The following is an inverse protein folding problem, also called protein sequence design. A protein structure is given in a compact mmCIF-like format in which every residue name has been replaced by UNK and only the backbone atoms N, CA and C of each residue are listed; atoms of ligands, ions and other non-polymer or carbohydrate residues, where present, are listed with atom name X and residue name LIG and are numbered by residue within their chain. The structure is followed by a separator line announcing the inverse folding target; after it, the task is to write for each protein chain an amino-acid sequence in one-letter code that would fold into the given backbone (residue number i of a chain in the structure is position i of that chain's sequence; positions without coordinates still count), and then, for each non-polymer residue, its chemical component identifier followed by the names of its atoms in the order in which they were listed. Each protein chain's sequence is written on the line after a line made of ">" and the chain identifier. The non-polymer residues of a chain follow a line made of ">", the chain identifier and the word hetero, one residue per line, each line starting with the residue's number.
data_IF_398001559699
#
_entry.id   IF_398001559699
#
_cell.length_a   1.000
_cell.length_b   1.000
_cell.length_c   1.000
_cell.angle_alpha   90.00
_cell.angle_beta   90.00
_cell.angle_gamma   90.00
#
_symmetry.space_group_name_H-M   'P 1'
#
loop_
_entity.id
_entity.type
_entity.pdbx_description
1 polymer ?
#
# COMPACT_ATOMS: atom_id res chain seq x y z
N UNK A 1 -2.56 13.73 -15.57
CA UNK A 1 -1.55 14.35 -14.47
C UNK A 1 -0.29 14.17 -15.18
N UNK A 2 0.24 15.36 -14.87
CA UNK A 2 1.39 15.25 -15.52
C UNK A 2 2.80 14.67 -14.06
N UNK A 3 3.79 14.10 -14.45
CA UNK A 3 4.73 13.85 -13.12
C UNK A 3 5.60 14.75 -13.24
N UNK A 4 5.80 15.71 -11.95
CA UNK A 4 6.56 16.82 -11.85
C UNK A 4 7.24 16.16 -10.32
N UNK A 5 8.23 17.08 -10.01
CA UNK A 5 9.18 16.89 -8.56
C UNK A 5 8.34 17.26 -7.41
N UNK A 6 7.31 17.77 -7.81
CA UNK A 6 6.31 18.42 -6.85
C UNK A 6 5.69 17.19 -6.06
N UNK A 7 4.78 16.74 -7.82
CA UNK A 7 4.12 15.12 -7.16
C UNK A 7 4.52 14.17 -6.64
N UNK A 8 6.31 14.06 -7.35
CA UNK A 8 6.74 12.60 -6.75
C UNK A 8 6.64 12.70 -5.35
N UNK A 9 7.45 14.28 -4.81
CA UNK A 9 7.19 14.20 -3.52
C UNK A 9 6.43 14.06 -2.19
N UNK A 10 4.77 14.84 -3.19
CA UNK A 10 3.69 14.79 -2.53
C UNK A 10 3.07 12.75 -2.14
N UNK A 11 3.59 12.20 -3.18
CA UNK A 11 2.86 10.15 -3.61
C UNK A 11 3.89 10.07 -2.03
N UNK A 12 5.43 10.47 -1.93
CA UNK A 12 5.79 9.73 -0.93
C UNK A 12 5.20 9.84 0.56
N UNK A 13 4.90 11.23 0.00
CA UNK A 13 4.56 12.10 1.67
C UNK A 13 3.58 11.49 1.90
N UNK A 14 2.35 11.15 0.96
CA UNK A 14 1.34 10.60 1.14
C UNK A 14 1.37 9.16 1.37
N UNK A 15 2.40 8.20 1.05
CA UNK A 15 2.48 6.95 1.79
C UNK A 15 2.83 6.57 2.90
N UNK A 16 4.31 7.81 3.11
CA UNK A 16 4.27 8.00 5.17
C UNK A 16 3.41 8.21 5.61
N UNK A 17 2.20 9.20 5.68
CA UNK A 17 1.32 9.22 6.26
C UNK A 17 0.17 8.13 6.32
N UNK A 18 0.06 7.02 5.53
CA UNK A 18 -0.53 5.86 5.33
C UNK A 18 0.33 4.94 6.67
N UNK A 19 1.34 5.01 6.46
CA UNK A 19 2.28 4.21 7.20
C UNK A 19 1.76 4.46 8.79
N UNK A 20 2.11 6.00 9.09
CA UNK A 20 1.74 6.61 10.23
C UNK A 20 0.28 6.32 10.43
N UNK A 21 -0.85 6.31 10.35
CA UNK A 21 -2.02 6.64 10.14
C UNK A 21 -1.77 4.81 10.88
N UNK A 22 -1.42 3.86 10.03
CA UNK A 22 -2.08 2.62 10.62
C UNK A 22 -1.08 2.20 11.47
N UNK A 23 0.16 2.82 12.41
CA UNK A 23 0.39 2.75 13.70
C UNK A 23 1.21 1.10 13.68
N UNK A 24 1.59 0.72 12.90
CA UNK A 24 2.07 -0.46 13.03
C UNK A 24 3.34 -0.43 12.76
N UNK A 25 4.59 -0.78 13.73
CA UNK A 25 5.84 -0.51 13.13
C UNK A 25 6.20 -1.44 12.18
N UNK A 26 7.37 -1.12 11.21
CA UNK A 26 8.05 -2.46 10.49
C UNK A 26 6.92 -2.41 9.00
N UNK A 27 6.03 -1.59 9.07
CA UNK A 27 5.53 -1.48 7.71
C UNK A 27 6.27 -1.54 6.79
N UNK A 28 6.51 -2.20 5.64
CA UNK A 28 6.97 -2.09 4.68
C UNK A 28 6.42 -1.27 3.96
N UNK A 29 7.25 0.00 3.20
CA UNK A 29 6.84 0.75 1.73
C UNK A 29 7.09 -0.15 0.52
N UNK A 30 6.64 -0.42 -0.97
CA UNK A 30 6.90 -1.09 -1.71
C UNK A 30 7.76 -0.23 -2.78
N UNK A 31 8.25 -0.67 -3.73
CA UNK A 31 9.55 0.34 -4.01
C UNK A 31 8.18 0.77 -5.39
N UNK A 32 8.40 2.14 -5.23
CA UNK A 32 7.03 2.90 -6.43
C UNK A 32 7.56 2.92 -7.41
N UNK A 33 6.85 2.66 -8.95
CA UNK A 33 7.00 3.05 -10.33
C UNK A 33 5.95 3.46 -11.00
N UNK A 34 6.35 4.87 -11.20
CA UNK A 34 5.32 5.75 -11.39
C UNK A 34 5.47 6.47 -12.91
N UNK A 35 6.00 5.59 -13.81
CA UNK A 35 6.05 5.81 -15.54
C UNK A 35 5.84 4.24 -15.97
N UNK A 36 5.05 4.41 -17.03
CA UNK A 36 5.10 3.24 -17.93
C UNK A 36 6.14 2.74 -18.40
N UNK A 37 7.32 3.99 -18.76
CA UNK A 37 8.96 3.38 -19.35
C UNK A 37 9.50 2.95 -18.30
N UNK A 38 9.66 3.26 -16.75
CA UNK A 38 10.07 2.46 -16.19
C UNK A 38 9.32 1.22 -15.68
N UNK A 39 8.05 0.91 -15.70
CA UNK A 39 7.76 -0.04 -15.05
C UNK A 39 8.38 -1.27 -16.51
N UNK A 40 8.08 -1.08 -17.40
CA UNK A 40 8.51 -1.70 -18.53
C UNK A 40 9.74 -2.10 -18.64
N UNK A 41 10.75 -1.31 -18.46
CA UNK A 41 12.22 -1.73 -18.07
C UNK A 41 12.60 -2.76 -17.03
N UNK A 42 11.45 -3.01 -15.97
CA UNK A 42 11.48 -3.89 -15.18
C UNK A 42 11.82 -5.11 -15.92
N UNK A 43 12.76 -6.47 -14.56
CA UNK A 43 12.68 -7.85 -15.29
C UNK A 43 10.90 -8.06 -15.43
N UNK A 44 10.75 -9.54 -16.20
CA UNK A 44 9.56 -10.00 -16.32
C UNK A 44 9.21 -10.95 -15.00
N UNK A 45 10.21 -11.50 -14.46
CA UNK A 45 10.32 -12.14 -13.03
C UNK A 45 9.45 -11.02 -12.20
N UNK A 46 10.14 -10.11 -12.30
CA UNK A 46 8.95 -8.47 -10.92
C UNK A 46 7.60 -8.43 -11.07
N UNK A 47 7.41 -8.29 -13.01
CA UNK A 47 6.08 -7.75 -12.92
C UNK A 47 5.15 -9.04 -13.61
N UNK A 48 5.07 -9.91 -13.32
CA UNK A 48 5.15 -11.50 -13.78
C UNK A 48 4.22 -11.31 -14.70
N UNK A 49 4.78 -10.97 -15.71
CA UNK A 49 4.46 -10.92 -17.09
C UNK A 49 3.44 -9.68 -17.60
N UNK A 50 2.94 -9.10 -16.40
CA UNK A 50 1.61 -7.74 -16.44
C UNK A 50 2.48 -6.59 -17.03
N UNK A 51 2.91 -6.59 -18.35
CA UNK A 51 3.56 -5.41 -18.62
C UNK A 51 2.97 -4.50 -19.76
N UNK A 52 1.89 -5.30 -20.31
CA UNK A 52 1.11 -4.47 -21.00
C UNK A 52 -0.07 -4.10 -21.57
N UNK A 53 -0.25 -3.74 -19.80
CA UNK A 53 -1.87 -3.64 -19.11
C UNK A 53 -1.77 -2.17 -18.47
N UNK A 54 -0.13 -1.84 -18.34
CA UNK A 54 -0.10 -0.59 -17.46
C UNK A 54 -0.33 0.75 -17.91
N UNK A 55 -0.72 1.04 -19.70
CA UNK A 55 -1.85 2.33 -19.81
C UNK A 55 -2.86 2.00 -19.40
N UNK A 56 -3.95 1.25 -19.21
CA UNK A 56 -4.97 1.09 -18.74
C UNK A 56 -5.30 1.08 -17.16
N UNK A 57 -4.33 0.77 -16.41
CA UNK A 57 -4.61 0.84 -15.08
C UNK A 57 -4.02 2.09 -14.48
N UNK A 58 -4.94 2.45 -13.51
CA UNK A 58 -4.32 3.53 -12.53
C UNK A 58 -3.47 3.33 -11.39
N UNK A 59 -3.15 1.78 -10.89
CA UNK A 59 -2.30 1.12 -10.52
C UNK A 59 -2.28 -0.42 -10.66
N UNK A 60 -1.10 -0.59 -9.62
CA UNK A 60 -0.90 -2.09 -9.79
C UNK A 60 0.26 -2.68 -8.62
N UNK A 61 -0.40 -3.57 -8.11
CA UNK A 61 0.36 -4.04 -6.68
C UNK A 61 1.21 -5.26 -7.09
N UNK A 62 2.27 -5.44 -6.88
CA UNK A 62 2.67 -6.67 -7.10
C UNK A 62 3.32 -7.19 -5.51
N UNK A 63 2.59 -7.99 -4.79
CA UNK A 63 3.19 -7.94 -3.52
C UNK A 63 4.03 -8.89 -3.05
N UNK A 64 4.32 -10.01 -4.27
CA UNK A 64 5.58 -10.56 -4.09
C UNK A 64 6.94 -9.80 -4.18
N UNK A 65 7.23 -9.07 -5.47
CA UNK A 65 7.72 -8.41 -5.53
C UNK A 65 7.88 -7.08 -5.06
N UNK A 66 7.01 -6.73 -4.41
CA UNK A 66 7.26 -5.66 -3.19
C UNK A 66 7.47 -4.42 -4.58
N UNK A 67 6.76 -4.42 -5.19
CA UNK A 67 6.66 -3.25 -6.33
C UNK A 67 5.09 -2.51 -6.54
N UNK A 68 5.18 -1.38 -6.57
CA UNK A 68 3.78 -0.92 -6.64
C UNK A 68 4.26 -0.20 -8.00
N UNK A 69 2.97 0.41 -8.75
CA UNK A 69 2.90 0.99 -9.87
C UNK A 69 1.85 1.91 -10.25
N UNK A 70 2.10 3.28 -10.03
CA UNK A 70 1.50 4.19 -9.66
C UNK A 70 1.39 4.89 -11.55
N UNK A 71 -0.21 5.48 -12.49
CA UNK A 71 -0.14 5.41 -13.48
C UNK A 71 -0.20 7.26 -13.48
N UNK A 72 0.60 7.69 -12.79
CA UNK A 72 0.50 9.05 -12.46
C UNK A 72 -0.48 10.09 -13.52
N UNK A 73 0.08 10.04 -15.04
CA UNK A 73 -0.71 10.46 -15.43
C UNK A 73 -1.99 10.17 -16.02
N UNK A 74 -2.14 9.20 -15.63
CA UNK A 74 -3.75 8.85 -15.83
C UNK A 74 -4.61 8.86 -14.90
N UNK A 75 -3.86 10.10 -14.34
CA UNK A 75 -5.02 10.34 -12.65
C UNK A 75 -5.87 12.05 -13.51
N UNK A 76 -6.79 12.21 -13.13
CA UNK A 76 -7.02 14.09 -12.82
C UNK A 76 -6.50 14.44 -12.55
N UNK A 77 -6.50 14.27 -10.82
CA UNK A 77 -6.23 15.67 -10.13
C UNK A 77 -5.46 14.22 -8.56
N UNK A 78 -5.45 15.09 -7.73
CA UNK A 78 -4.33 14.79 -6.12
C UNK A 78 -5.63 13.64 -5.62
N UNK A 79 -6.49 14.34 -5.45
CA UNK A 79 -7.39 13.38 -5.06
C UNK A 79 -7.74 12.13 -5.65
N UNK A 80 -8.10 11.56 -6.62
CA UNK A 80 -7.83 10.42 -7.14
C UNK A 80 -6.69 9.93 -7.47
N UNK A 81 -5.31 10.40 -7.10
CA UNK A 81 -4.15 9.50 -6.90
C UNK A 81 -3.60 8.92 -5.82
N UNK A 82 -4.74 9.74 -4.79
CA UNK A 82 -4.87 9.57 -3.02
C UNK A 82 -5.39 8.51 -3.62
N UNK A 83 -6.67 8.25 -3.85
CA UNK A 83 -7.45 6.75 -3.76
C UNK A 83 -7.07 5.82 -4.34
N UNK A 84 -5.89 5.89 -5.38
CA UNK A 84 -4.95 4.81 -6.09
C UNK A 84 -4.06 4.56 -4.78
N UNK A 85 -3.31 5.36 -4.41
CA UNK A 85 -2.60 5.01 -3.48
C UNK A 85 -2.81 4.23 -1.88
N UNK A 86 -4.02 4.19 -1.82
CA UNK A 86 -4.39 4.48 -0.54
C UNK A 86 -5.00 2.72 -1.04
N UNK A 87 -5.71 2.26 -2.28
CA UNK A 87 -6.32 1.44 -2.68
C UNK A 87 -5.21 0.20 -2.58
N UNK A 88 -4.14 0.72 -3.29
CA UNK A 88 -3.22 -0.84 -3.10
C UNK A 88 -2.74 -0.53 -2.03
N UNK A 89 -1.94 0.23 -1.52
CA UNK A 89 -0.98 -0.28 -0.25
C UNK A 89 -2.39 -1.26 0.80
N UNK A 90 -3.76 -1.08 0.74
CA UNK A 90 -4.75 -1.72 1.46
C UNK A 90 -4.05 -3.32 0.71
N UNK A 91 -4.23 -3.52 -0.39
CA UNK A 91 -3.75 -4.28 -1.11
C UNK A 91 -2.82 -5.20 -0.98
N UNK A 92 -1.57 -4.79 -0.48
CA UNK A 92 -0.13 -4.92 -0.32
C UNK A 92 0.21 -5.35 1.26
N UNK A 93 -0.55 -4.35 1.86
CA UNK A 93 -0.47 -4.51 3.58
C UNK A 93 -1.57 -5.66 3.80
N UNK A 94 -2.77 -6.17 3.06
CA UNK A 94 -3.93 -6.89 3.95
C UNK A 94 -4.25 -7.52 2.10
N UNK A 95 -3.30 -8.42 2.29
CA UNK A 95 -3.40 -9.02 0.83
C UNK A 95 -4.97 -10.15 1.40
N UNK A 96 -5.10 -10.38 2.22
CA UNK A 96 -5.76 -11.54 2.71
C UNK A 96 -7.51 -10.72 2.67
N UNK A 97 -7.69 -9.65 2.60
CA UNK A 97 -8.90 -9.52 2.70
C UNK A 97 -10.08 -9.31 1.33
N UNK A 98 -10.74 -10.53 2.25
CA UNK A 98 -11.29 -10.73 0.32
C UNK A 98 -12.53 -10.46 -0.09
N UNK A 99 -13.20 -9.72 1.20
CA UNK A 99 -14.71 -8.89 0.58
C UNK A 99 -14.30 -7.91 0.07
N UNK A 100 -15.14 -7.14 -0.88
CA UNK A 100 -14.98 -6.29 -1.37
C UNK A 100 -15.39 -4.77 -0.18
N UNK A 101 -16.52 -5.50 0.96
CA UNK A 101 -17.03 -4.64 1.80
C UNK A 101 -15.72 -4.21 2.90
N UNK A 102 -15.14 -4.95 3.05
CA UNK A 102 -13.79 -5.08 3.63
C UNK A 102 -12.66 -4.19 3.69
N UNK A 103 -12.27 -4.41 1.89
CA UNK A 103 -11.36 -3.57 1.47
C UNK A 103 -12.18 -2.26 1.51
N UNK A 104 -13.27 -1.87 1.26
CA UNK A 104 -13.21 -0.44 0.97
C UNK A 104 -13.89 0.39 2.62
N UNK A 105 -13.93 -0.78 3.69
CA UNK A 105 -14.26 -0.15 4.96
C UNK A 105 -12.93 0.20 5.18
N UNK A 106 -11.90 -0.45 4.90
CA UNK A 106 -10.00 -0.69 5.11
C UNK A 106 -10.07 1.28 4.77
N UNK A 107 -10.09 0.89 3.09
CA UNK A 107 -9.60 2.18 2.49
C UNK A 107 -10.34 3.30 2.55
N UNK A 108 -11.51 3.32 3.34
CA UNK A 108 -12.33 4.51 3.39
C UNK A 108 -11.79 5.40 4.72
N UNK A 109 -11.64 4.24 5.40
CA UNK A 109 -10.98 4.42 6.95
C UNK A 109 -9.81 5.29 6.73
N UNK A 110 -8.62 4.59 6.22
CA UNK A 110 -7.76 5.54 5.51
C UNK A 110 -7.67 6.76 5.19
N UNK A 111 -8.94 6.61 3.78
CA UNK A 111 -8.84 8.16 3.29
C UNK A 111 -9.73 9.43 4.86
N UNK A 112 -10.35 8.93 5.53
CA UNK A 112 -10.87 9.26 6.61
C UNK A 112 -10.37 9.66 7.44
N UNK A 113 -8.76 9.40 7.34
CA UNK A 113 -7.95 9.69 8.73
C UNK A 113 -7.89 8.91 9.96
N UNK A 114 -8.66 7.95 9.67
CA UNK A 114 -9.09 7.43 11.21
C UNK A 114 -8.04 6.15 11.53
N UNK A 115 -7.75 5.41 11.86
CA UNK A 115 -7.36 4.55 12.68
C UNK A 115 -8.19 2.97 12.17
N UNK A 116 -7.26 2.56 10.94
CA UNK A 116 -8.64 1.17 11.25
C UNK A 116 -9.00 0.33 12.00
N UNK A 117 -8.13 -0.16 12.57
CA UNK A 117 -8.52 -1.20 13.88
C UNK A 117 -9.31 -0.72 14.75
N UNK A 118 -9.67 0.38 15.25
CA UNK A 118 -10.93 0.69 15.78
C UNK A 118 -12.05 0.40 15.35
N UNK A 119 -12.17 0.02 13.66
CA UNK A 119 -13.61 0.49 12.78
C UNK A 119 -13.83 -1.06 12.63
N UNK A 120 -13.08 -2.05 12.85
CA UNK A 120 -13.24 -3.74 12.51
C UNK A 120 -11.55 -4.63 13.11
N UNK A 121 -11.88 -5.61 12.34
CA UNK A 121 -11.16 -6.36 13.37
C UNK A 121 -10.70 -7.29 11.86
N UNK A 122 -9.31 -7.14 12.34
CA UNK A 122 -8.57 -7.92 11.38
C UNK A 122 -7.64 -8.35 11.51
N UNK A 123 -7.43 -8.96 12.64
CA UNK A 123 -6.34 -9.36 13.38
C UNK A 123 -5.68 -10.47 12.53
N UNK A 124 -6.32 -11.91 12.07
CA UNK A 124 -6.05 -12.86 11.72
C UNK A 124 -5.88 -12.30 10.27
N UNK A 125 -5.98 -11.28 9.20
CA UNK A 125 -5.63 -11.10 7.85
C UNK A 125 -4.21 -10.34 7.82
N UNK A 126 -3.73 -9.51 8.58
CA UNK A 126 -2.42 -9.09 9.26
C UNK A 126 -1.40 -9.45 8.62
N UNK A 127 -0.38 -9.62 7.89
CA UNK A 127 0.50 -9.86 7.67
C UNK A 127 1.90 -9.49 8.05
N UNK A 128 1.74 -9.30 9.72
CA UNK A 128 2.21 -8.81 10.66
C UNK A 128 3.25 -9.98 11.57
N UNK A 129 4.56 -9.51 11.67
CA UNK A 129 5.24 -10.68 12.27
C UNK A 129 4.51 -10.33 14.28
N UNK A 130 3.72 -11.61 14.33
CA UNK A 130 3.61 -11.07 15.62
C UNK A 130 4.76 -12.13 16.59
N UNK A 131 5.40 -12.12 16.35
CA UNK A 131 6.64 -12.73 17.25
C UNK A 131 7.08 -11.50 18.17
N UNK A 132 7.00 -11.40 18.09
CA UNK A 132 7.42 -10.84 19.15
C UNK A 132 6.59 -9.97 19.12
N UNK A 133 6.69 -10.87 19.26
CA UNK A 133 6.07 -10.52 20.02
C UNK A 133 6.06 -10.46 20.91
N UNK A 134 5.39 -11.26 20.97
CA UNK A 134 4.97 -11.03 21.76
C UNK A 134 6.00 -10.64 21.96
N UNK A 135 6.55 -10.74 22.42
CA UNK A 135 6.31 -10.96 23.04
C UNK A 135 6.22 -10.55 22.86
N UNK A 136 6.56 -10.37 22.52
CA UNK A 136 6.38 -9.59 23.08
C UNK A 136 5.96 -9.45 23.29
N UNK A 137 6.20 -10.14 23.86
CA UNK A 137 5.82 -9.36 24.22
C UNK A 137 6.03 -9.40 24.65
N UNK A 138 6.66 -9.84 24.64
CA UNK A 138 6.60 -9.62 25.47
C UNK A 138 6.91 -8.99 25.06
N UNK A 139 7.17 -9.37 25.04
CA UNK A 139 7.22 -9.34 25.07
C UNK A 139 6.89 -8.93 24.89
N UNK A 140 7.84 -9.57 25.58
CA UNK A 140 6.92 -8.93 25.42
C UNK A 140 7.42 -8.62 25.33
N UNK A 141 7.66 -8.88 26.02
CA UNK A 141 7.11 -8.83 26.07
C UNK A 141 7.83 -8.62 26.54
N UNK A 142 8.20 -8.63 26.71
CA UNK A 142 7.76 -8.60 27.08
C UNK A 142 7.96 -8.88 26.28
N UNK A 143 8.36 -8.71 26.04
CA UNK A 143 7.89 -8.74 26.29
C UNK A 143 8.62 -8.70 25.92
N UNK A 144 8.20 -8.58 25.89
CA UNK A 144 7.70 -8.37 25.67
C UNK A 144 8.15 -8.85 25.42
N UNK A 145 9.16 -9.22 25.94
CA UNK A 145 8.51 -9.22 26.12
C UNK A 145 8.39 -9.46 25.75
#
# INVERSE_FOLDING_TARGET
>A
MRLTEFRKAWIYKEIRNRVEQIGMPNQEIPRIIMTRKDWLALPKELTHGLRTTTHKNLGIIKPRSRIMFLNVRSHRNLRQLRETIVAELVRYWFPDLRHDSQFQQMKNSLLKGKIPFKDFKIEATLKIPIEQNKDELTQKESIRN
#
